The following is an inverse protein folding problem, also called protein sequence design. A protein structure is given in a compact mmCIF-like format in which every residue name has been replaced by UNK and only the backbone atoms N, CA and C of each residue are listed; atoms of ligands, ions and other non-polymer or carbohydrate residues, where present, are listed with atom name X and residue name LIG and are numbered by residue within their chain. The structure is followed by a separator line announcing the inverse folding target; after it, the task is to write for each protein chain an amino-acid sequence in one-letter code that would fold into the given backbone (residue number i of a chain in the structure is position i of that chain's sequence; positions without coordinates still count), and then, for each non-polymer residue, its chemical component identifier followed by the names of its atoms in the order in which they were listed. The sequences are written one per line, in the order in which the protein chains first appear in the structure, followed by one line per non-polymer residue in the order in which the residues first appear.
data_IF_396596088896
#
_entry.id   IF_396596088896
#
_cell.length_a   1.000
_cell.length_b   1.000
_cell.length_c   1.000
_cell.angle_alpha   90.00
_cell.angle_beta   90.00
_cell.angle_gamma   90.00
#
_symmetry.space_group_name_H-M   'P 1'
#
loop_
_entity.id
_entity.type
_entity.pdbx_description
1 polymer ?
#
# COMPACT_ATOMS: atom_id res chain seq x y z
N UNK A 1 -17.87 -37.73 -16.23
CA UNK A 1 -16.97 -36.31 -16.36
C UNK A 1 -18.34 -35.53 -17.23
N UNK A 2 -18.48 -34.34 -16.26
CA UNK A 2 -19.55 -33.44 -16.60
C UNK A 2 -18.82 -32.06 -17.09
N UNK A 3 -18.57 -32.30 -18.55
CA UNK A 3 -18.29 -31.37 -19.19
C UNK A 3 -19.19 -30.25 -19.26
N UNK A 4 -19.02 -29.02 -19.28
CA UNK A 4 -19.68 -27.52 -18.72
C UNK A 4 -18.63 -26.74 -20.36
N UNK A 5 -19.91 -26.40 -21.74
CA UNK A 5 -19.82 -25.65 -22.45
C UNK A 5 -20.52 -24.40 -22.88
N UNK A 6 -19.64 -23.51 -22.46
CA UNK A 6 -20.73 -22.25 -23.15
C UNK A 6 -19.81 -21.24 -24.42
N UNK A 7 -20.27 -20.35 -25.07
CA UNK A 7 -19.92 -19.58 -26.30
C UNK A 7 -19.74 -18.33 -25.76
N UNK A 8 -18.29 -17.61 -25.88
CA UNK A 8 -18.21 -16.24 -26.08
C UNK A 8 -18.31 -15.57 -27.23
N UNK A 9 -18.53 -14.74 -27.22
CA UNK A 9 -18.31 -13.49 -28.32
C UNK A 9 -17.81 -12.73 -28.13
N UNK A 10 -16.89 -12.14 -29.11
CA UNK A 10 -15.92 -10.61 -28.90
C UNK A 10 -16.24 -9.88 -29.59
N UNK A 11 -16.54 -8.44 -29.50
CA UNK A 11 -16.85 -7.38 -30.24
C UNK A 11 -15.45 -6.88 -31.25
N UNK A 12 -15.30 -6.99 -32.43
CA UNK A 12 -14.60 -6.47 -33.38
C UNK A 12 -14.35 -5.24 -33.39
N UNK A 13 -15.52 -4.28 -33.15
CA UNK A 13 -15.13 -2.93 -33.02
C UNK A 13 -14.75 -2.11 -31.72
N UNK A 14 -14.58 -2.70 -30.59
CA UNK A 14 -13.99 -2.77 -29.33
C UNK A 14 -12.32 -3.15 -29.37
N UNK A 15 -11.55 -2.45 -29.63
CA UNK A 15 -9.96 -2.46 -30.19
C UNK A 15 -9.47 -3.76 -28.88
N UNK A 16 -9.77 -3.86 -27.59
CA UNK A 16 -9.48 -4.65 -26.57
C UNK A 16 -9.79 -5.72 -26.86
N UNK A 17 -11.24 -5.97 -27.06
CA UNK A 17 -11.56 -7.36 -27.81
C UNK A 17 -11.07 -8.13 -28.84
N UNK A 18 -10.64 -7.39 -29.71
CA UNK A 18 -10.32 -7.73 -30.79
C UNK A 18 -9.09 -8.28 -30.65
N UNK A 19 -8.23 -6.95 -30.21
CA UNK A 19 -5.98 -7.99 -29.43
C UNK A 19 -6.64 -9.67 -28.73
N UNK A 20 -7.94 -9.10 -28.17
CA UNK A 20 -7.95 -10.51 -27.37
C UNK A 20 -7.90 -11.95 -28.41
N UNK A 21 -9.39 -11.80 -29.10
CA UNK A 21 -9.86 -12.53 -30.13
C UNK A 21 -8.50 -12.71 -31.55
N UNK A 22 -7.80 -12.03 -32.22
CA UNK A 22 -6.80 -12.50 -32.90
C UNK A 22 -5.47 -13.60 -32.07
N UNK A 23 -5.42 -13.01 -30.31
CA UNK A 23 -4.82 -13.70 -29.87
C UNK A 23 -5.23 -15.12 -29.33
N UNK A 24 -6.11 -15.36 -29.60
CA UNK A 24 -6.87 -16.54 -28.99
C UNK A 24 -6.84 -17.27 -30.26
N UNK A 25 -6.83 -16.76 -31.86
CA UNK A 25 -6.97 -17.05 -33.16
C UNK A 25 -5.29 -17.66 -33.02
N UNK A 26 -3.93 -16.94 -32.92
CA UNK A 26 -2.89 -17.27 -33.21
C UNK A 26 -2.78 -18.51 -32.02
N UNK A 27 -2.66 -18.38 -30.80
CA UNK A 27 -2.88 -19.88 -30.31
C UNK A 27 -2.98 -20.98 -30.86
N UNK A 28 -4.24 -20.94 -31.38
CA UNK A 28 -4.46 -22.17 -31.86
C UNK A 28 -2.90 -22.91 -33.13
N UNK A 29 -2.06 -22.29 -33.71
CA UNK A 29 -1.52 -22.42 -34.47
C UNK A 29 -0.15 -22.60 -34.17
N UNK A 30 0.20 -22.95 -32.90
CA UNK A 30 1.19 -22.89 -31.67
C UNK A 30 0.69 -23.85 -30.83
N UNK A 31 1.84 -25.62 -31.14
CA UNK A 31 1.27 -26.73 -30.75
C UNK A 31 1.74 -27.06 -29.31
N UNK A 32 1.65 -25.89 -28.06
CA UNK A 32 2.21 -26.18 -27.00
C UNK A 32 1.06 -25.73 -25.92
N UNK A 33 -0.18 -25.01 -26.58
CA UNK A 33 -1.38 -24.94 -25.63
C UNK A 33 -2.36 -24.98 -26.11
N UNK A 34 -3.73 -25.53 -25.71
CA UNK A 34 -5.05 -25.33 -26.39
C UNK A 34 -5.63 -24.12 -25.73
N UNK A 35 -6.33 -24.08 -26.55
CA UNK A 35 -7.43 -22.42 -26.58
C UNK A 35 -8.02 -22.85 -25.68
N UNK A 36 -9.01 -23.59 -25.17
CA UNK A 36 -9.60 -24.16 -23.62
C UNK A 36 -8.54 -24.26 -22.66
N UNK A 37 -7.60 -24.57 -22.46
CA UNK A 37 -6.26 -24.76 -21.52
C UNK A 37 -5.92 -23.35 -21.49
N UNK A 38 -5.54 -22.47 -22.22
CA UNK A 38 -5.71 -21.30 -21.68
C UNK A 38 -6.36 -20.06 -21.04
N UNK A 39 -7.23 -20.24 -22.05
CA UNK A 39 -8.64 -19.59 -21.30
C UNK A 39 -8.80 -20.31 -19.91
N UNK A 40 -9.00 -21.73 -19.75
CA UNK A 40 -9.50 -21.73 -18.46
C UNK A 40 -8.23 -21.30 -17.35
N UNK A 41 -6.66 -21.76 -17.23
CA UNK A 41 -5.77 -21.17 -16.66
C UNK A 41 -5.63 -19.27 -16.67
N UNK A 42 -6.63 -18.81 -17.44
CA UNK A 42 -6.64 -17.25 -17.51
C UNK A 42 -7.79 -16.94 -16.16
N UNK A 43 -8.78 -17.52 -16.78
CA UNK A 43 -10.15 -17.48 -15.41
C UNK A 43 -9.47 -17.71 -14.73
N UNK A 44 -9.19 -18.93 -13.91
CA UNK A 44 -8.39 -19.54 -12.80
C UNK A 44 -7.25 -18.54 -12.28
N UNK A 45 -6.57 -17.96 -12.97
CA UNK A 45 -5.17 -17.10 -12.56
C UNK A 45 -6.56 -15.37 -11.76
N UNK A 46 -7.27 -15.26 -12.76
CA UNK A 46 -8.58 -14.21 -12.53
C UNK A 46 -8.78 -14.40 -11.20
N UNK A 47 -9.28 -15.82 -10.71
CA UNK A 47 -10.30 -15.68 -9.34
C UNK A 47 -9.05 -15.25 -8.24
N UNK A 48 -7.90 -16.37 -8.56
CA UNK A 48 -6.74 -16.60 -7.50
C UNK A 48 -6.29 -15.35 -7.53
N UNK A 49 -6.24 -14.12 -7.86
CA UNK A 49 -5.98 -13.03 -7.63
C UNK A 49 -6.97 -11.93 -7.03
N UNK A 50 -8.37 -12.50 -7.56
CA UNK A 50 -9.47 -11.81 -6.80
C UNK A 50 -9.83 -12.37 -4.92
N UNK A 51 -9.50 -13.41 -5.09
CA UNK A 51 -9.07 -14.14 -3.99
C UNK A 51 -8.25 -13.27 -2.73
N UNK A 52 -7.12 -13.68 -3.40
CA UNK A 52 -5.92 -12.74 -2.54
C UNK A 52 -6.33 -11.34 -2.25
N UNK A 53 -7.02 -10.68 -3.27
CA UNK A 53 -7.73 -9.30 -2.98
C UNK A 53 -8.24 -9.08 -1.90
N UNK A 54 -9.58 -10.32 -1.89
CA UNK A 54 -10.40 -10.39 -0.34
C UNK A 54 -9.40 -10.82 0.74
N UNK A 55 -8.67 -11.38 0.54
CA UNK A 55 -7.92 -12.19 1.82
C UNK A 55 -6.90 -11.03 2.61
N UNK A 56 -6.70 -10.25 1.76
CA UNK A 56 -5.65 -9.24 2.30
C UNK A 56 -6.58 -8.05 2.67
N UNK A 57 -7.34 -7.43 2.10
CA UNK A 57 -8.72 -6.46 2.66
C UNK A 57 -9.11 -7.46 3.83
N UNK A 58 -9.61 -8.27 4.32
CA UNK A 58 -9.73 -9.33 5.14
C UNK A 58 -9.08 -9.50 6.85
N UNK A 59 -7.67 -9.37 6.21
CA UNK A 59 -6.14 -9.11 6.87
C UNK A 59 -6.14 -7.40 7.15
N UNK A 60 -6.40 -6.35 6.69
CA UNK A 60 -6.27 -4.89 6.62
C UNK A 60 -6.95 -4.73 7.47
N UNK A 61 -8.75 -5.40 7.41
CA UNK A 61 -9.40 -5.20 8.22
C UNK A 61 -9.16 -5.88 9.94
N UNK A 62 -8.68 -6.94 10.25
CA UNK A 62 -8.29 -7.22 11.27
C UNK A 62 -7.09 -6.56 11.74
N UNK A 63 -5.91 -6.13 11.11
CA UNK A 63 -5.01 -5.54 11.56
C UNK A 63 -5.58 -4.14 12.27
N UNK A 64 -6.73 -3.29 11.61
CA UNK A 64 -7.01 -2.07 11.67
C UNK A 64 -7.99 -2.30 12.92
N UNK A 65 -8.51 -3.47 13.78
CA UNK A 65 -9.53 -3.31 14.63
C UNK A 65 -8.14 -3.74 15.84
N UNK A 66 -7.32 -4.72 15.67
CA UNK A 66 -6.27 -5.04 16.57
C UNK A 66 -5.67 -3.99 17.33
N UNK A 67 -5.08 -3.02 16.16
CA UNK A 67 -4.24 -1.84 15.91
C UNK A 67 -5.72 -0.97 17.23
N UNK A 68 -7.02 -0.67 16.37
CA UNK A 68 -8.06 -0.08 17.29
C UNK A 68 -8.17 -0.29 18.90
N UNK A 69 -8.76 -1.83 18.79
CA UNK A 69 -8.64 -2.13 20.28
C UNK A 69 -7.01 -2.09 21.06
N UNK A 70 -6.12 -2.37 20.47
CA UNK A 70 -4.39 -1.64 22.02
C UNK A 70 -4.57 0.13 21.80
N UNK A 71 -4.89 1.05 20.70
CA UNK A 71 -4.71 2.60 20.96
C UNK A 71 -6.13 2.90 21.95
N UNK A 72 -6.99 1.90 22.24
CA UNK A 72 -8.33 2.38 23.59
C UNK A 72 -7.49 2.60 24.70
N UNK A 73 -6.68 1.73 24.88
CA UNK A 73 -6.38 1.58 26.01
C UNK A 73 -4.74 2.47 26.79
N UNK A 74 -4.84 3.46 26.39
CA UNK A 74 -3.59 4.54 26.46
C UNK A 74 -4.69 5.85 26.49
N UNK A 75 -5.31 6.11 27.85
CA UNK A 75 -5.98 6.79 28.45
C UNK A 75 -4.65 8.63 28.04
N UNK A 76 -5.03 8.44 27.06
CA UNK A 76 -4.18 9.94 26.27
C UNK A 76 -4.88 11.41 27.27
N UNK A 77 -4.52 11.37 28.33
CA UNK A 77 -4.79 12.63 29.30
C UNK A 77 -4.12 13.62 28.81
N UNK A 78 -4.25 13.99 27.69
CA UNK A 78 -3.59 15.03 26.97
C UNK A 78 -4.22 16.45 27.22
N UNK A 79 -4.10 17.00 28.39
CA UNK A 79 -4.71 18.40 28.51
C UNK A 79 -3.35 19.26 27.66
N UNK A 80 -3.89 19.36 26.76
CA UNK A 80 -3.23 20.41 25.49
C UNK A 80 -3.08 22.30 26.35
N UNK A 81 -2.53 21.62 27.74
CA UNK A 81 -1.97 23.21 28.17
C UNK A 81 -1.15 24.21 26.77
N UNK A 82 -1.43 24.59 26.12
CA UNK A 82 -0.24 25.08 25.29
C UNK A 82 0.92 25.78 26.46
N UNK A 83 2.31 24.98 25.99
CA UNK A 83 3.33 25.75 26.93
C UNK A 83 3.38 26.53 26.20
N UNK A 84 3.51 27.76 26.58
CA UNK A 84 4.10 28.82 25.79
C UNK A 84 5.30 28.28 26.02
N UNK A 85 6.49 28.67 24.77
CA UNK A 85 7.57 28.61 24.62
C UNK A 85 8.29 30.29 24.64
N UNK A 86 8.84 30.50 25.70
CA UNK A 86 9.58 31.53 26.14
C UNK A 86 10.45 31.53 24.77
N UNK A 87 9.89 32.50 24.00
CA UNK A 87 11.16 32.73 22.39
C UNK A 87 13.12 33.21 23.77
N UNK A 88 12.60 33.97 24.55
CA UNK A 88 13.74 34.94 24.85
C UNK A 88 14.68 34.02 26.32
N UNK A 89 15.49 34.27 25.97
CA UNK A 89 16.92 34.12 27.08
C UNK A 89 16.65 35.17 28.18
N UNK A 90 16.22 34.33 29.72
CA UNK A 90 16.39 35.59 30.36
C UNK A 90 17.74 36.62 30.67
N UNK A 91 17.93 37.25 30.97
CA UNK A 91 19.13 38.22 30.99
C UNK A 91 20.43 37.62 31.81
N UNK A 92 20.18 36.96 32.80
CA UNK A 92 21.18 36.01 33.26
C UNK A 92 21.76 34.87 32.56
N UNK A 93 20.36 34.33 31.50
CA UNK A 93 20.69 33.15 31.07
C UNK A 93 22.11 33.58 29.89
N UNK A 94 21.35 34.44 29.12
CA UNK A 94 22.68 35.75 28.41
C UNK A 94 23.92 35.56 29.07
N UNK A 95 24.14 36.05 29.92
CA UNK A 95 25.27 36.47 30.28
C UNK A 95 26.21 35.54 30.88
N UNK A 96 25.39 33.97 30.97
CA UNK A 96 26.06 32.91 31.36
C UNK A 96 26.41 32.11 30.04
N UNK A 97 25.91 32.11 29.11
CA UNK A 97 25.79 31.75 27.77
C UNK A 97 27.25 32.85 27.25
N UNK A 98 27.40 33.84 27.29
CA UNK A 98 28.52 34.72 26.48
C UNK A 98 29.45 34.35 27.25
N UNK A 99 29.46 34.18 28.64
CA UNK A 99 30.95 33.46 29.32
C UNK A 99 31.04 32.13 28.75
N UNK A 100 30.32 31.20 28.46
CA UNK A 100 30.91 30.26 27.96
C UNK A 100 31.53 30.23 26.71
N UNK A 101 30.69 30.96 25.87
CA UNK A 101 31.14 31.20 24.89
C UNK A 101 32.71 31.75 24.33
N UNK A 102 33.02 32.78 25.24
CA UNK A 102 34.04 33.16 25.60
C UNK A 102 35.09 32.04 26.18
N UNK A 103 34.61 31.55 27.57
CA UNK A 103 35.93 30.22 27.57
C UNK A 103 35.87 29.56 26.37
N UNK A 104 35.69 29.35 25.25
CA UNK A 104 35.40 28.18 24.66
C UNK A 104 35.97 28.28 23.52
N UNK A 105 36.35 29.97 23.13
CA UNK A 105 37.35 30.60 22.80
C UNK A 105 38.86 30.72 22.88
N UNK A 106 38.67 30.93 24.26
CA UNK A 106 39.99 30.87 24.72
C UNK A 106 41.19 29.61 24.31
N UNK A 107 40.40 28.44 24.38
CA UNK A 107 40.98 27.16 24.44
C UNK A 107 41.84 27.06 22.78
N UNK A 108 41.23 27.76 21.91
CA UNK A 108 41.48 27.54 20.70
C UNK A 108 42.79 28.50 20.35
N UNK A 109 43.34 29.62 21.20
CA UNK A 109 44.63 30.44 20.94
C UNK A 109 45.15 29.35 21.35
#
# INVERSE_FOLDING_TARGET
MSIYRFTVRFNLENEQERRAAEYLISINRSDKKSRNRFVIETINAYFAELENEKQDNELLEKIRQMFREEVQVVPVAYSLAPVSAKAELTETEKVKNAKSVLDDLEMFE
#
